data_IF_267904849828
#
_entry.id   IF_267904849828
#
_cell.length_a   1.000
_cell.length_b   1.000
_cell.length_c   1.000
_cell.angle_alpha   90.00
_cell.angle_beta   90.00
_cell.angle_gamma   90.00
#
_symmetry.space_group_name_H-M   'P 1'
#
loop_
_entity.id
_entity.type
_entity.pdbx_description
1 polymer ?
#
# COMPACT_ATOMS: atom_id res chain seq x y z
N UNK A 1 -8.21 28.82 -6.95
CA UNK A 1 -9.02 28.19 -8.15
C UNK A 1 -10.32 27.95 -7.64
N UNK A 2 -11.54 27.59 -8.36
CA UNK A 2 -13.05 27.12 -8.08
C UNK A 2 -12.49 26.01 -7.18
N UNK A 3 -12.24 25.12 -7.67
CA UNK A 3 -11.78 24.14 -6.92
C UNK A 3 -11.38 24.10 -5.44
N UNK A 4 -10.05 25.13 -5.19
CA UNK A 4 -9.78 25.41 -3.74
C UNK A 4 -10.64 26.28 -2.38
N UNK A 5 -11.28 26.81 -3.53
CA UNK A 5 -12.69 27.95 -2.67
C UNK A 5 -13.72 26.51 -2.23
N UNK A 6 -14.03 25.93 -3.34
CA UNK A 6 -15.10 25.00 -2.36
C UNK A 6 -14.57 23.96 -1.58
N UNK A 7 -13.36 23.57 -1.21
CA UNK A 7 -12.56 22.15 -0.57
C UNK A 7 -11.97 23.16 0.87
N UNK A 8 -11.70 24.15 0.51
CA UNK A 8 -10.88 25.27 1.83
C UNK A 8 -12.05 25.73 3.19
N UNK A 9 -13.36 25.27 2.60
CA UNK A 9 -14.46 25.27 3.56
C UNK A 9 -15.01 24.46 4.10
N UNK A 10 -13.97 23.24 3.59
CA UNK A 10 -14.83 21.76 4.37
C UNK A 10 -14.24 21.95 6.38
N UNK A 11 -14.77 21.07 7.00
CA UNK A 11 -14.25 20.98 8.56
C UNK A 11 -13.40 19.89 8.30
N UNK A 12 -12.19 19.99 9.38
CA UNK A 12 -11.07 19.12 9.58
C UNK A 12 -10.14 19.28 8.37
N UNK A 13 -9.96 20.55 7.98
CA UNK A 13 -9.08 20.76 6.67
C UNK A 13 -8.22 21.38 7.71
N UNK A 14 -6.70 21.39 7.30
CA UNK A 14 -5.81 22.02 7.57
C UNK A 14 -5.22 22.69 6.95
N UNK A 15 -4.88 22.43 5.77
CA UNK A 15 -4.21 23.43 4.93
C UNK A 15 -4.68 22.73 3.53
N UNK A 16 -4.71 23.88 2.22
CA UNK A 16 -5.46 23.53 0.95
C UNK A 16 -3.79 23.98 0.22
N UNK A 17 -3.18 23.12 -0.40
CA UNK A 17 -2.32 23.74 -1.79
C UNK A 17 -3.10 23.35 -3.59
N UNK A 18 -2.85 24.31 -3.88
CA UNK A 18 -3.08 24.21 -5.49
C UNK A 18 -2.30 24.48 -5.94
N UNK A 19 -1.96 24.04 -7.15
CA UNK A 19 -0.77 23.76 -8.74
C UNK A 19 -1.36 23.56 -9.43
N UNK A 20 -1.04 24.99 -10.77
CA UNK A 20 -2.20 25.19 -11.95
C UNK A 20 -0.81 24.83 -12.69
N UNK A 21 -0.81 23.88 -13.62
CA UNK A 21 -0.42 24.19 -14.73
C UNK A 21 -0.88 24.01 -16.66
N UNK A 22 -0.52 24.26 -17.51
CA UNK A 22 -1.29 24.38 -18.82
C UNK A 22 -1.90 22.74 -18.55
N UNK A 23 -3.40 22.57 -18.70
CA UNK A 23 -3.32 22.10 -18.81
C UNK A 23 -4.03 20.64 -17.81
N UNK A 24 -3.60 21.08 -16.55
CA UNK A 24 -3.65 20.07 -15.26
C UNK A 24 -3.47 21.04 -13.89
N UNK A 25 -4.83 20.74 -13.61
CA UNK A 25 -5.07 21.72 -12.04
C UNK A 25 -4.80 20.25 -10.97
N UNK A 26 -4.10 20.60 -10.14
CA UNK A 26 -4.28 19.66 -8.84
C UNK A 26 -4.00 20.65 -7.11
N UNK A 27 -5.33 20.06 -6.54
CA UNK A 27 -5.92 20.81 -4.88
C UNK A 27 -5.28 19.39 -4.45
N UNK A 28 -4.28 19.55 -3.64
CA UNK A 28 -4.00 18.88 -2.26
C UNK A 28 -4.16 19.48 -1.16
N UNK A 29 -5.20 18.70 -0.59
CA UNK A 29 -6.28 18.97 0.54
C UNK A 29 -5.38 18.21 2.17
N UNK A 30 -5.02 18.96 2.52
CA UNK A 30 -4.23 18.28 4.01
C UNK A 30 -5.77 18.60 5.34
N UNK A 31 -5.65 17.42 6.02
CA UNK A 31 -6.83 17.37 7.23
C UNK A 31 -5.89 17.12 8.02
N UNK A 32 -6.70 17.67 9.42
CA UNK A 32 -6.16 16.81 10.49
C UNK A 32 -5.93 15.82 11.45
N UNK A 33 -4.96 15.53 11.43
CA UNK A 33 -4.80 14.52 12.50
C UNK A 33 -6.08 13.98 13.35
N UNK A 34 -6.31 12.57 12.94
CA UNK A 34 -6.93 12.01 13.61
C UNK A 34 -8.71 12.17 12.71
N UNK A 35 -8.51 13.20 11.97
CA UNK A 35 -10.22 13.25 11.22
C UNK A 35 -10.18 12.07 10.66
N UNK A 36 -11.54 10.96 10.53
CA UNK A 36 -11.84 10.01 9.99
C UNK A 36 -11.88 10.10 8.25
N UNK A 37 -10.87 9.49 7.65
CA UNK A 37 -10.53 9.50 6.21
C UNK A 37 -11.68 9.29 5.47
N UNK A 38 -12.96 8.35 5.83
CA UNK A 38 -13.70 8.02 4.75
C UNK A 38 -15.36 9.24 4.83
N UNK A 39 -15.13 9.61 5.95
CA UNK A 39 -16.41 10.76 6.15
C UNK A 39 -15.37 12.20 4.94
N UNK A 40 -13.78 12.41 5.10
CA UNK A 40 -13.37 13.45 4.47
C UNK A 40 -13.48 12.90 3.16
N UNK A 41 -13.83 12.15 3.06
CA UNK A 41 -13.43 11.39 1.75
C UNK A 41 -14.95 11.88 0.78
N UNK A 42 -15.76 11.53 2.00
CA UNK A 42 -17.28 11.44 1.41
C UNK A 42 -17.66 13.11 0.91
N UNK A 43 -16.76 13.73 2.08
CA UNK A 43 -17.19 15.61 2.29
C UNK A 43 -16.72 16.26 1.14
N UNK A 44 -15.13 15.73 1.08
CA UNK A 44 -14.72 16.21 -0.22
C UNK A 44 -15.38 15.79 -1.74
N UNK A 45 -15.51 14.74 -1.98
CA UNK A 45 -16.52 14.31 -3.18
C UNK A 45 -18.04 15.51 -3.08
N UNK A 46 -17.98 15.35 -2.43
CA UNK A 46 -19.76 16.26 -2.30
C UNK A 46 -19.45 17.62 -2.60
N UNK A 47 -18.47 18.33 -2.05
CA UNK A 47 -17.74 19.64 -2.59
C UNK A 47 -17.14 19.50 -3.88
N UNK A 48 -16.64 18.60 -4.43
CA UNK A 48 -16.13 18.70 -6.04
C UNK A 48 -17.42 18.78 -6.89
N UNK A 49 -18.35 17.34 -6.31
CA UNK A 49 -19.46 17.84 -7.58
C UNK A 49 -20.42 18.94 -7.25
N UNK A 50 -20.36 19.20 -6.43
CA UNK A 50 -21.02 20.24 -6.14
C UNK A 50 -20.73 21.64 -7.02
N UNK A 51 -19.03 21.88 -7.80
CA UNK A 51 -18.82 22.48 -8.74
C UNK A 51 -18.35 22.15 -9.83
N UNK A 52 -18.98 20.79 -10.13
CA UNK A 52 -18.91 19.84 -11.67
C UNK A 52 -19.69 21.51 -12.98
N UNK A 53 -20.52 21.57 -12.65
CA UNK A 53 -21.05 22.89 -13.45
C UNK A 53 -20.65 23.82 -13.49
N UNK A 54 -19.63 24.11 -12.49
CA UNK A 54 -19.10 25.70 -13.08
C UNK A 54 -17.51 25.39 -13.13
N UNK A 55 -17.02 24.34 -13.79
CA UNK A 55 -16.00 23.74 -14.69
C UNK A 55 -15.92 24.05 -15.79
N UNK A 56 -15.06 24.27 -16.73
CA UNK A 56 -15.15 24.84 -18.13
C UNK A 56 -15.21 23.62 -18.87
N UNK A 57 -16.61 23.73 -19.81
CA UNK A 57 -16.49 22.72 -20.32
C UNK A 57 -15.89 21.50 -21.07
N UNK A 58 -14.62 21.63 -21.64
CA UNK A 58 -13.44 20.84 -21.91
C UNK A 58 -12.87 20.18 -21.02
N UNK A 59 -12.98 20.69 -19.94
CA UNK A 59 -12.52 20.02 -18.21
C UNK A 59 -12.87 18.24 -18.38
N UNK A 60 -12.31 17.66 -17.97
CA UNK A 60 -12.38 16.00 -17.16
C UNK A 60 -12.76 16.11 -15.77
N UNK A 61 -13.84 14.98 -15.61
CA UNK A 61 -14.19 15.40 -14.48
C UNK A 61 -12.88 15.22 -13.24
N UNK A 62 -12.89 15.95 -12.06
CA UNK A 62 -11.63 15.74 -11.11
C UNK A 62 -11.50 14.64 -10.80
N UNK A 63 -10.73 14.10 -10.32
CA UNK A 63 -10.05 12.35 -10.04
C UNK A 63 -9.54 12.66 -8.22
N UNK A 64 -10.43 12.10 -7.50
CA UNK A 64 -10.18 12.63 -5.92
C UNK A 64 -8.79 11.10 -5.67
N UNK A 65 -7.56 11.38 -5.26
CA UNK A 65 -6.80 10.10 -5.01
C UNK A 65 -6.42 10.09 -3.85
N UNK A 66 -6.54 9.29 -2.83
CA UNK A 66 -6.16 9.90 -1.24
C UNK A 66 -5.11 9.50 -1.64
N UNK A 67 -3.66 10.01 -1.30
CA UNK A 67 -2.35 9.86 -0.50
C UNK A 67 -2.54 8.91 1.05
N UNK A 68 -2.53 7.72 1.13
CA UNK A 68 -2.31 7.17 2.21
C UNK A 68 -0.61 6.56 2.12
N UNK A 69 0.34 6.66 3.22
CA UNK A 69 1.74 6.26 3.11
C UNK A 69 1.44 4.91 3.48
N UNK A 70 0.62 4.03 3.99
CA UNK A 70 -0.02 2.82 3.57
C UNK A 70 -0.82 2.32 2.01
N UNK A 71 -1.09 2.94 1.29
CA UNK A 71 -0.98 2.30 -0.02
C UNK A 71 -0.16 2.63 -0.83
N UNK A 72 1.34 2.58 -0.64
CA UNK A 72 2.00 2.03 -1.52
C UNK A 72 2.31 0.64 -1.40
N UNK A 73 3.10 0.18 -2.65
CA UNK A 73 2.56 -1.58 -3.12
C UNK A 73 3.32 -2.15 -1.92
N UNK A 74 2.82 -3.20 -1.58
CA UNK A 74 3.87 -4.41 -0.30
C UNK A 74 4.97 -5.06 -1.30
N UNK A 75 4.24 -5.66 -2.23
CA UNK A 75 5.12 -6.64 -3.38
C UNK A 75 4.77 -6.45 -4.78
N UNK A 76 5.72 -5.78 -5.65
CA UNK A 76 6.01 -5.77 -7.00
C UNK A 76 6.59 -6.97 -7.78
N UNK A 77 5.91 -7.61 -8.46
CA UNK A 77 6.10 -9.05 -9.44
C UNK A 77 6.45 -8.24 -10.86
N UNK A 78 7.20 -8.81 -11.24
CA UNK A 78 7.55 -8.92 -13.01
C UNK A 78 6.76 -10.20 -13.43
N UNK A 79 5.89 -10.23 -14.59
CA UNK A 79 5.07 -11.26 -14.88
C UNK A 79 5.95 -10.94 -16.22
N UNK A 80 6.43 -11.96 -17.05
CA UNK A 80 6.74 -12.39 -18.33
C UNK A 80 6.74 -13.55 -18.66
N UNK A 81 6.74 -13.43 -20.64
CA UNK A 81 6.55 -14.92 -21.00
C UNK A 81 5.99 -14.65 -21.92
N UNK A 82 5.61 -16.03 -22.73
CA UNK A 82 4.90 -15.72 -24.44
C UNK A 82 3.44 -16.70 -23.73
N UNK A 83 2.39 -15.73 -24.49
CA UNK A 83 1.07 -16.07 -23.95
C UNK A 83 0.71 -16.51 -25.89
N UNK A 84 -0.56 -16.54 -25.86
CA UNK A 84 -1.41 -16.70 -26.96
C UNK A 84 -2.39 -15.17 -27.09
N UNK A 85 -2.00 -14.16 -27.59
CA UNK A 85 -2.32 -12.89 -27.46
C UNK A 85 -1.72 -11.68 -27.11
N UNK A 86 -1.78 -10.62 -26.27
CA UNK A 86 -1.36 -9.43 -25.49
C UNK A 86 -1.51 -10.30 -23.93
N UNK A 87 -0.13 -9.93 -23.67
CA UNK A 87 0.84 -10.36 -22.60
C UNK A 87 -0.65 -9.46 -21.59
N UNK A 88 -0.24 -8.12 -21.46
CA UNK A 88 -1.37 -7.50 -20.34
C UNK A 88 -2.38 -8.13 -20.61
N UNK A 89 -3.38 -7.87 -21.27
CA UNK A 89 -4.84 -8.47 -21.07
C UNK A 89 -4.76 -10.08 -21.08
N UNK A 90 -3.73 -10.89 -20.92
CA UNK A 90 -3.89 -11.74 -20.33
C UNK A 90 -3.49 -11.81 -18.99
N UNK A 91 -2.84 -10.79 -18.50
CA UNK A 91 -2.31 -10.88 -17.14
C UNK A 91 -3.95 -10.19 -16.37
N UNK A 92 -4.24 -9.34 -17.11
CA UNK A 92 -5.23 -8.45 -16.58
C UNK A 92 -6.46 -9.58 -16.64
N UNK A 93 -7.25 -10.26 -17.05
CA UNK A 93 -7.80 -11.55 -16.93
C UNK A 93 -7.24 -12.35 -16.16
N UNK A 94 -6.80 -13.25 -15.92
CA UNK A 94 -6.39 -14.61 -15.73
C UNK A 94 -5.47 -14.09 -13.97
N UNK A 95 -4.79 -13.40 -14.38
CA UNK A 95 -3.83 -13.20 -12.89
C UNK A 95 -4.14 -12.39 -12.38
N UNK A 96 -4.45 -11.03 -12.44
CA UNK A 96 -5.44 -9.78 -11.40
C UNK A 96 -6.11 -10.52 -10.71
N UNK A 97 -7.30 -11.35 -11.51
CA UNK A 97 -8.01 -11.58 -10.55
C UNK A 97 -7.97 -12.45 -9.15
N UNK A 98 -6.84 -13.98 -9.99
CA UNK A 98 -6.56 -14.34 -8.59
C UNK A 98 -5.48 -14.01 -7.60
N UNK A 99 -4.84 -12.89 -7.35
CA UNK A 99 -4.53 -12.35 -6.81
C UNK A 99 -5.41 -11.76 -6.23
N UNK A 100 -6.40 -11.03 -6.64
CA UNK A 100 -7.51 -9.87 -5.45
C UNK A 100 -8.04 -10.55 -4.51
N UNK A 101 -8.52 -12.18 -5.37
CA UNK A 101 -9.67 -13.00 -4.29
C UNK A 101 -8.56 -13.60 -3.13
N UNK A 102 -7.28 -13.09 -2.91
CA UNK A 102 -6.81 -13.35 -1.60
C UNK A 102 -7.02 -12.30 -0.34
N UNK A 103 -7.67 -12.51 0.50
CA UNK A 103 -8.20 -11.71 1.80
C UNK A 103 -7.21 -10.79 2.42
N UNK A 104 -5.72 -11.04 1.99
CA UNK A 104 -4.87 -9.97 2.32
C UNK A 104 -4.46 -9.07 1.55
N UNK A 105 -5.13 -8.89 0.27
CA UNK A 105 -4.69 -7.89 -0.72
C UNK A 105 -5.80 -7.14 -0.86
N UNK A 106 -5.76 -5.49 -1.17
CA UNK A 106 -6.68 -4.52 -1.34
C UNK A 106 -6.94 -4.05 -3.01
N UNK A 107 -5.77 -4.34 -3.04
CA UNK A 107 -5.47 -3.37 -4.69
C UNK A 107 -4.49 -3.94 -5.44
N UNK A 108 -4.83 -4.78 -6.77
CA UNK A 108 -3.69 -4.98 -7.92
C UNK A 108 -3.78 -4.16 -8.82
N UNK A 109 -3.27 -3.46 -9.11
CA UNK A 109 -2.80 -2.77 -10.16
C UNK A 109 -1.82 -2.70 -10.94
N UNK A 110 -1.90 -2.52 -12.22
CA UNK A 110 -1.18 -2.90 -13.31
C UNK A 110 -0.58 -2.03 -13.92
N UNK A 111 0.74 -2.37 -14.52
CA UNK A 111 1.85 -1.05 -15.28
C UNK A 111 2.47 -1.76 -15.76
N UNK A 112 3.19 -1.47 -17.09
CA UNK A 112 3.57 -1.81 -18.70
C UNK A 112 3.12 -2.38 -19.33
N UNK A 113 3.03 -2.63 -20.57
CA UNK A 113 2.31 -3.11 -22.09
C UNK A 113 0.93 -2.04 -22.47
N UNK A 114 0.61 -2.77 -23.70
CA UNK A 114 -0.31 -2.49 -24.05
C UNK A 114 -1.67 -3.42 -24.19
N UNK A 115 -3.00 -1.72 -23.38
CA UNK A 115 -3.92 -2.78 -23.52
C UNK A 115 -4.45 -3.32 -25.03
N UNK A 116 -5.19 -3.93 -25.18
CA UNK A 116 -5.83 -4.78 -26.67
C UNK A 116 -7.22 -4.06 -26.32
N UNK A 117 -7.15 -3.59 -27.68
CA UNK A 117 -9.17 -3.06 -27.79
C UNK A 117 -9.45 -2.88 -29.53
N UNK A 118 -10.71 -2.99 -29.75
CA UNK A 118 -11.40 -3.25 -30.52
C UNK A 118 -11.83 -2.05 -31.57
N UNK A 119 -10.46 -1.52 -32.53
CA UNK A 119 -10.73 -0.42 -33.10
C UNK A 119 -11.96 -0.43 -34.08
N UNK A 120 -12.64 0.21 -34.12
CA UNK A 120 -14.05 0.38 -35.19
C UNK A 120 -13.50 1.77 -36.23
N UNK A 121 -13.18 1.88 -37.32
CA UNK A 121 -12.65 2.66 -38.13
C UNK A 121 -13.46 3.07 -39.19
N UNK A 122 -14.32 3.91 -39.45
CA UNK A 122 -15.82 4.43 -40.11
C UNK A 122 -15.12 4.77 -41.24
N UNK A 123 -15.60 4.12 -42.92
CA UNK A 123 -15.27 4.64 -44.17
C UNK A 123 -16.44 6.01 -44.23
N UNK A 124 -15.57 7.05 -44.76
CA UNK A 124 -16.24 8.46 -44.71
C UNK A 124 -17.08 8.65 -45.57
N UNK A 125 -16.76 7.84 -46.97
CA UNK A 125 -17.43 7.79 -47.85
C UNK A 125 -18.39 6.77 -48.35
N UNK A 126 -18.27 5.63 -47.48
CA UNK A 126 -19.16 4.92 -47.34
C UNK A 126 -20.56 5.54 -46.56
N UNK A 127 -20.36 6.06 -44.91
CA UNK A 127 -21.33 6.34 -44.64
C UNK A 127 -21.66 7.41 -45.20
N UNK A 128 -21.40 7.95 -46.07
CA UNK A 128 -22.25 9.25 -46.39
C UNK A 128 -22.94 9.01 -47.37
N UNK A 129 -22.62 7.76 -48.14
CA UNK A 129 -23.56 6.78 -49.74
C UNK A 129 -24.50 6.51 -48.47
N UNK A 130 -24.76 5.83 -47.11
CA UNK A 130 -25.98 5.17 -46.76
C UNK A 130 -26.46 6.46 -45.55
N UNK A 131 -26.45 7.36 -45.44
CA UNK A 131 -26.80 8.34 -44.99
C UNK A 131 -26.47 8.13 -43.62
N UNK A 132 -25.67 7.70 -42.63
CA UNK A 132 -25.36 7.44 -41.22
C UNK A 132 -24.93 8.81 -41.19
N UNK A 133 -25.14 8.71 -40.00
CA UNK A 133 -23.70 9.55 -39.11
C UNK A 133 -22.95 8.95 -38.04
N UNK A 134 -22.06 9.16 -37.71
CA UNK A 134 -21.20 7.85 -36.75
C UNK A 134 -21.65 8.26 -35.29
N UNK A 135 -22.51 9.18 -34.88
CA UNK A 135 -23.30 9.31 -33.38
C UNK A 135 -24.64 7.89 -33.40
N UNK A 136 -25.29 7.88 -34.49
CA UNK A 136 -26.34 6.39 -35.08
C UNK A 136 -25.61 5.62 -35.13
N UNK A 137 -24.16 5.29 -35.58
CA UNK A 137 -23.26 3.94 -35.59
C UNK A 137 -22.76 3.59 -34.48
N UNK A 138 -22.42 4.22 -33.26
CA UNK A 138 -22.25 4.22 -32.50
C UNK A 138 -23.33 3.91 -31.28
N UNK A 139 -24.82 4.38 -31.56
CA UNK A 139 -25.37 3.75 -30.49
C UNK A 139 -26.04 2.40 -31.36
N UNK A 140 -26.07 2.17 -32.29
CA UNK A 140 -26.36 1.05 -32.94
C UNK A 140 -25.37 -0.45 -32.43
N UNK A 141 -24.39 0.17 -32.28
CA UNK A 141 -23.02 -0.85 -31.84
C UNK A 141 -23.50 -0.54 -30.04
N UNK A 142 -23.41 0.02 -29.55
CA UNK A 142 -23.87 0.12 -28.04
C UNK A 142 -24.87 -0.94 -27.66
N UNK A 143 -26.15 -0.29 -28.61
CA UNK A 143 -27.47 -1.02 -28.21
C UNK A 143 -27.51 -2.51 -28.55
N UNK A 144 -26.29 -2.92 -29.25
CA UNK A 144 -26.19 -4.28 -29.74
C UNK A 144 -25.67 -4.96 -28.74
N UNK A 145 -24.60 -4.62 -27.77
CA UNK A 145 -23.97 -4.92 -26.73
C UNK A 145 -25.06 -4.86 -25.65
N UNK A 146 -25.37 -6.18 -25.38
CA UNK A 146 -26.46 -5.52 -23.88
C UNK A 146 -26.86 -6.89 -23.36
N UNK A 147 -26.35 -7.07 -21.72
CA UNK A 147 -27.21 -9.10 -21.59
C UNK A 147 -28.11 -8.44 -20.53
N UNK A 148 -29.62 -9.41 -20.64
CA UNK A 148 -30.38 -9.02 -19.83
C UNK A 148 -30.53 -10.25 -19.24
N UNK A 149 -30.75 -10.10 -17.42
CA UNK A 149 -30.93 -11.20 -16.89
C UNK A 149 -32.22 -11.87 -17.04
N UNK A 150 -32.36 -13.31 -17.69
CA UNK A 150 -33.53 -14.04 -18.18
C UNK A 150 -34.30 -14.43 -17.26
N UNK A 151 -33.88 -14.35 -15.49
CA UNK A 151 -34.04 -15.35 -14.59
C UNK A 151 -33.60 -16.00 -14.06
N UNK A 152 -33.22 -17.16 -12.76
CA UNK A 152 -33.15 -18.22 -12.40
C UNK A 152 -33.61 -19.10 -12.39
N UNK A 153 -32.63 -20.18 -12.83
CA UNK A 153 -32.88 -21.82 -13.26
C UNK A 153 -32.66 -22.96 -11.92
N UNK A 154 -33.23 -23.44 -11.32
CA UNK A 154 -33.17 -24.26 -10.50
C UNK A 154 -32.33 -25.50 -10.94
N UNK A 155 -31.16 -25.96 -10.96
CA UNK A 155 -30.91 -27.08 -11.12
C UNK A 155 -30.70 -28.37 -10.12
N UNK A 156 -31.43 -28.79 -9.93
CA UNK A 156 -31.24 -30.01 -8.34
C UNK A 156 -31.09 -29.04 -7.10
N UNK A 157 -29.55 -29.06 -6.65
CA UNK A 157 -29.78 -27.73 -5.20
C UNK A 157 -28.90 -26.53 -5.72
N UNK A 158 -28.65 -26.16 -6.70
CA UNK A 158 -28.22 -25.15 -7.68
C UNK A 158 -28.66 -24.41 -7.85
N UNK A 159 -28.73 -22.83 -7.96
CA UNK A 159 -29.45 -21.81 -8.49
C UNK A 159 -28.72 -21.33 -9.80
N UNK A 160 -28.87 -21.26 -10.71
CA UNK A 160 -28.07 -20.60 -12.07
C UNK A 160 -28.88 -19.87 -12.82
N UNK A 161 -28.55 -18.59 -12.33
CA UNK A 161 -28.75 -17.45 -13.07
C UNK A 161 -28.58 -17.44 -14.92
N UNK A 162 -29.45 -17.03 -15.21
CA UNK A 162 -29.85 -17.44 -16.49
C UNK A 162 -29.99 -15.94 -17.10
N UNK A 163 -28.80 -15.48 -18.14
CA UNK A 163 -28.82 -14.60 -19.14
C UNK A 163 -28.92 -14.85 -20.63
N UNK A 164 -29.57 -13.83 -21.03
CA UNK A 164 -29.47 -13.39 -22.47
C UNK A 164 -29.29 -12.52 -23.33
N UNK A 165 -27.93 -12.75 -23.45
CA UNK A 165 -27.27 -11.02 -24.27
C UNK A 165 -26.51 -11.59 -25.45
N UNK A 166 -25.56 -10.38 -26.50
CA UNK A 166 -24.80 -10.62 -26.91
C UNK A 166 -24.01 -10.06 -27.00
N UNK A 167 -22.62 -10.80 -26.15
CA UNK A 167 -21.48 -10.46 -25.82
C UNK A 167 -20.53 -10.57 -27.17
N UNK A 168 -19.55 -9.55 -27.13
CA UNK A 168 -18.96 -9.37 -28.28
C UNK A 168 -17.76 -9.82 -28.03
N UNK A 169 -17.54 -11.14 -28.07
CA UNK A 169 -16.54 -11.97 -27.34
C UNK A 169 -15.18 -11.86 -28.21
N UNK A 170 -15.53 -11.28 -29.62
CA UNK A 170 -14.46 -11.27 -30.69
C UNK A 170 -14.67 -10.24 -31.98
N UNK A 171 -13.90 -9.87 -32.42
CA UNK A 171 -14.19 -8.76 -33.63
C UNK A 171 -15.02 -9.47 -34.98
N UNK A 172 -15.52 -10.75 -34.87
CA UNK A 172 -16.42 -11.00 -36.19
C UNK A 172 -17.77 -11.06 -35.42
N UNK A 173 -18.09 -11.36 -34.29
CA UNK A 173 -19.19 -10.83 -34.02
C UNK A 173 -19.85 -9.25 -33.94
N UNK A 174 -18.92 -8.54 -33.86
CA UNK A 174 -19.13 -7.14 -34.15
C UNK A 174 -19.14 -6.24 -35.31
N UNK A 175 -18.22 -7.76 -36.99
CA UNK A 175 -18.32 -7.14 -38.11
C UNK A 175 -20.17 -7.33 -38.67
N UNK A 176 -20.48 -8.39 -38.17
CA UNK A 176 -22.37 -8.57 -38.29
C UNK A 176 -23.01 -7.97 -37.36
N UNK A 177 -22.69 -6.63 -36.72
CA UNK A 177 -24.10 -6.05 -36.32
C UNK A 177 -24.73 -5.24 -37.18
N UNK A 178 -25.88 -5.38 -37.40
CA UNK A 178 -26.81 -5.19 -38.02
C UNK A 178 -27.22 -3.39 -37.79
N UNK A 179 -27.07 -3.04 -39.08
CA UNK A 179 -27.32 -1.48 -39.00
C UNK A 179 -28.66 -0.88 -39.53
N UNK A 180 -29.70 -0.64 -39.25
CA UNK A 180 -31.29 -0.71 -39.82
C UNK A 180 -30.71 1.00 -40.87
N UNK A 181 -31.18 0.95 -41.98
CA UNK A 181 -31.19 2.13 -42.66
C UNK A 181 -32.92 3.02 -42.83
N UNK A 182 -33.23 4.07 -43.20
CA UNK A 182 -33.53 5.01 -43.14
C UNK A 182 -35.26 4.30 -44.14
N UNK A 183 -34.41 3.80 -45.57
CA UNK A 183 -35.19 2.90 -46.78
C UNK A 183 -35.74 1.87 -46.26
N UNK A 184 -35.27 1.05 -45.18
CA UNK A 184 -35.79 -0.71 -44.84
C UNK A 184 -34.88 -1.47 -45.07
N UNK A 185 -34.05 -1.03 -45.78
CA UNK A 185 -32.80 -2.23 -45.28
C UNK A 185 -31.91 -2.18 -44.48
N UNK A 186 -30.88 -3.49 -44.17
CA UNK A 186 -30.08 -3.55 -43.40
C UNK A 186 -29.00 -3.71 -43.57
N UNK A 187 -27.91 -3.50 -43.26
CA UNK A 187 -26.43 -3.31 -43.81
C UNK A 187 -25.53 -4.18 -42.45
N UNK A 188 -24.30 -4.36 -42.85
CA UNK A 188 -23.54 -5.11 -41.15
C UNK A 188 -22.28 -3.85 -41.47
N UNK A 189 -21.99 -3.63 -40.26
CA UNK A 189 -20.97 -2.75 -39.91
C UNK A 189 -20.13 -2.85 -40.40
N UNK A 190 -19.24 -4.05 -41.05
CA UNK A 190 -18.37 -4.18 -41.94
C UNK A 190 -18.38 -3.95 -43.25
N UNK A 191 -19.71 -3.61 -43.51
CA UNK A 191 -19.84 -2.69 -45.06
C UNK A 191 -19.77 -0.73 -44.70
N UNK A 192 -19.62 -0.38 -43.72
CA UNK A 192 -19.26 0.91 -43.53
C UNK A 192 -17.81 0.88 -42.30
N UNK A 193 -17.50 0.18 -42.19
CA UNK A 193 -16.69 0.09 -40.72
C UNK A 193 -15.40 -1.09 -40.96
N UNK A 194 -13.80 -0.46 -40.40
CA UNK A 194 -13.06 -1.60 -40.90
C UNK A 194 -13.13 -1.93 -39.41
N UNK A 195 -13.02 -3.08 -38.82
CA UNK A 195 -12.96 -3.84 -37.76
C UNK A 195 -11.71 -4.25 -37.22
N UNK A 196 -11.09 -4.08 -36.24
CA UNK A 196 -9.55 -4.60 -36.22
C UNK A 196 -9.06 -4.89 -34.54
N UNK A 197 -8.80 -5.05 -34.27
CA UNK A 197 -7.80 -5.74 -32.78
C UNK A 197 -6.80 -4.57 -33.34
N UNK A 198 -6.59 -3.45 -32.28
CA UNK A 198 -5.50 -2.35 -31.93
C UNK A 198 -5.05 -2.50 -30.21
N UNK A 199 -4.00 -2.23 -30.46
CA UNK A 199 -3.22 -1.38 -28.87
C UNK A 199 -3.71 0.11 -28.87
N UNK A 200 -3.66 -0.14 -27.58
CA UNK A 200 -3.65 1.42 -26.60
C UNK A 200 -2.42 2.19 -27.31
N UNK A 201 -1.86 3.51 -26.85
CA UNK A 201 -0.94 3.33 -26.89
C UNK A 201 -0.33 3.79 -25.66
N UNK A 202 0.66 3.13 -25.09
CA UNK A 202 2.00 2.71 -24.14
C UNK A 202 1.63 3.77 -23.29
N UNK A 203 0.97 3.97 -22.33
CA UNK A 203 1.17 4.66 -20.91
C UNK A 203 2.57 4.39 -20.12
N UNK A 204 2.89 3.23 -20.11
CA UNK A 204 4.12 3.06 -19.49
C UNK A 204 4.57 1.67 -19.93
N UNK A 205 6.56 1.43 -19.85
CA UNK A 205 6.90 0.56 -20.49
C UNK A 205 7.36 -0.35 -19.68
N UNK A 206 7.08 -1.59 -19.47
CA UNK A 206 7.86 -1.98 -18.51
C UNK A 206 8.69 -3.41 -19.10
N UNK A 207 10.26 -3.16 -18.55
CA UNK A 207 10.84 -3.99 -18.98
C UNK A 207 11.83 -4.74 -17.75
N UNK A 208 12.26 -6.02 -17.51
CA UNK A 208 13.27 -6.70 -17.38
C UNK A 208 13.91 -7.37 -17.76
N UNK A 209 15.74 -7.18 -17.77
CA UNK A 209 16.55 -7.62 -18.21
C UNK A 209 16.75 -8.00 -19.53
N UNK A 210 15.88 -6.78 -20.27
CA UNK A 210 15.65 -6.30 -20.93
C UNK A 210 14.59 -7.33 -22.02
N UNK A 211 13.92 -8.18 -21.35
CA UNK A 211 12.22 -8.28 -21.88
C UNK A 211 10.99 -7.72 -21.37
N UNK A 212 10.46 -7.46 -22.38
CA UNK A 212 9.03 -6.87 -21.91
C UNK A 212 8.11 -7.65 -21.05
N UNK A 213 7.85 -6.78 -19.90
CA UNK A 213 7.14 -7.52 -19.08
C UNK A 213 6.03 -6.39 -18.68
N UNK A 214 4.76 -7.50 -18.13
CA UNK A 214 3.74 -6.37 -17.07
C UNK A 214 4.33 -6.27 -15.71
N UNK A 215 4.17 -5.16 -15.28
CA UNK A 215 4.29 -5.37 -13.99
C UNK A 215 3.06 -4.94 -12.82
N UNK A 216 3.39 -5.91 -12.23
CA UNK A 216 2.09 -6.37 -11.72
C UNK A 216 2.09 -5.61 -9.77
N UNK A 217 1.40 -4.58 -9.50
CA UNK A 217 1.93 -3.71 -8.14
C UNK A 217 0.85 -4.41 -7.01
N UNK A 218 0.89 -5.09 -5.98
CA UNK A 218 -0.48 -4.97 -4.88
C UNK A 218 -0.21 -5.06 -3.39
N UNK A 219 -0.90 -4.12 -3.36
CA UNK A 219 -1.23 -3.47 -2.14
C UNK A 219 -2.05 -4.20 -1.04
N UNK A 220 -1.97 -3.50 0.09
CA UNK A 220 -2.60 -4.70 1.40
C UNK A 220 -3.75 -4.04 1.96
N UNK A 221 -4.72 -5.07 2.13
CA UNK A 221 -5.93 -4.74 2.66
C UNK A 221 -5.68 -3.75 4.54
N UNK A 222 -6.32 -2.85 4.86
CA UNK A 222 -5.53 -2.03 6.05
C UNK A 222 -6.19 -3.15 7.36
N UNK A 223 -6.95 -4.11 7.09
CA UNK A 223 -6.56 -4.96 8.50
C UNK A 223 -4.84 -5.84 8.38
N UNK A 224 -4.46 -6.16 6.68
CA UNK A 224 -3.62 -7.25 6.78
C UNK A 224 -2.24 -6.44 7.37
N UNK A 225 -1.13 -7.44 7.55
CA UNK A 225 0.25 -7.17 7.26
C UNK A 225 1.10 -7.06 6.18
N UNK A 226 2.10 -6.57 6.23
CA UNK A 226 2.71 -6.48 5.04
C UNK A 226 3.36 -7.83 4.82
N UNK A 227 3.89 -8.40 5.61
CA UNK A 227 4.47 -10.08 5.76
C UNK A 227 3.22 -11.03 5.47
N UNK A 228 1.90 -10.82 6.38
CA UNK A 228 0.72 -11.50 5.41
C UNK A 228 0.47 -11.36 4.16
N UNK A 229 0.61 -10.48 3.62
CA UNK A 229 0.64 -10.54 2.13
C UNK A 229 1.17 -11.05 1.17
N UNK A 230 2.37 -10.53 1.57
CA UNK A 230 3.59 -11.36 0.63
C UNK A 230 3.66 -12.83 1.00
N UNK A 231 3.29 -13.38 2.07
CA UNK A 231 3.30 -15.25 1.91
C UNK A 231 2.18 -15.61 1.07
N UNK A 232 1.08 -14.66 1.48
CA UNK A 232 0.05 -15.13 0.12
C UNK A 232 -0.05 -14.99 -0.77
N UNK A 233 0.38 -13.95 -1.46
CA UNK A 233 0.94 -13.47 -2.54
C UNK A 233 2.20 -14.70 -2.76
N UNK A 234 3.43 -14.69 -2.54
CA UNK A 234 4.59 -15.65 -3.13
C UNK A 234 3.56 -17.18 -2.95
N UNK A 235 2.71 -17.76 -2.12
CA UNK A 235 2.12 -18.87 -1.91
C UNK A 235 1.63 -19.17 -3.59
N UNK A 236 0.25 -17.69 -3.96
CA UNK A 236 -0.71 -18.22 -4.95
C UNK A 236 0.39 -18.05 -6.38
N UNK A 237 1.73 -17.06 -6.16
CA UNK A 237 2.26 -16.95 -7.43
C UNK A 237 3.05 -18.83 -7.87
N UNK A 238 3.12 -19.50 -6.91
CA UNK A 238 3.99 -20.73 -6.88
C UNK A 238 2.89 -21.48 -7.53
N UNK A 239 1.59 -21.60 -7.20
CA UNK A 239 0.25 -21.94 -7.62
C UNK A 239 0.51 -21.58 -9.30
N UNK A 240 0.53 -20.26 -9.44
CA UNK A 240 0.25 -19.52 -10.99
C UNK A 240 1.06 -20.25 -11.37
N UNK A 241 2.36 -20.21 -11.38
CA UNK A 241 3.47 -20.83 -12.59
C UNK A 241 3.10 -22.21 -12.48
N UNK A 242 2.59 -22.40 -12.04
CA UNK A 242 2.25 -24.68 -12.20
C UNK A 242 1.24 -24.44 -13.15
N UNK A 243 -0.10 -23.94 -12.73
CA UNK A 243 -0.93 -23.40 -13.56
C UNK A 243 -0.96 -22.84 -15.00
N UNK A 244 -0.02 -22.25 -15.19
CA UNK A 244 0.51 -21.06 -16.37
C UNK A 244 1.83 -21.40 -16.43
N UNK A 245 2.07 -22.75 -16.86
CA UNK A 245 3.90 -22.95 -17.49
C UNK A 245 4.99 -22.00 -18.50
N UNK A 246 3.44 -21.29 -18.98
CA UNK A 246 4.29 -20.20 -20.19
C UNK A 246 5.04 -18.22 -19.71
N UNK A 247 4.17 -18.66 -18.38
CA UNK A 247 4.54 -17.24 -17.22
C UNK A 247 5.36 -17.46 -16.65
N UNK A 248 6.57 -16.12 -16.47
CA UNK A 248 7.53 -16.32 -15.39
C UNK A 248 7.17 -14.99 -14.35
N UNK A 249 7.07 -15.63 -13.52
CA UNK A 249 6.72 -14.17 -11.90
C UNK A 249 8.31 -14.11 -11.37
N UNK A 250 8.46 -12.83 -11.33
CA UNK A 250 9.60 -12.66 -10.69
C UNK A 250 9.19 -11.30 -9.89
N UNK A 251 9.95 -11.67 -8.49
CA UNK A 251 9.69 -10.82 -7.40
C UNK A 251 10.63 -9.71 -7.67
N UNK A 252 10.45 -8.22 -7.63
CA UNK A 252 10.99 -6.90 -8.25
C UNK A 252 11.51 -6.34 -6.84
N UNK A 253 10.33 -6.13 -5.99
CA UNK A 253 10.57 -5.20 -4.80
C UNK A 253 8.87 -6.08 -3.86
N UNK A 254 9.54 -6.76 -2.61
CA UNK A 254 9.01 -7.22 -1.29
C UNK A 254 9.60 -5.92 -0.23
N UNK A 255 8.67 -5.36 -0.13
CA UNK A 255 8.92 -4.73 1.48
C UNK A 255 8.74 -5.01 2.44
N UNK A 256 8.06 -6.47 2.64
CA UNK A 256 7.93 -7.50 3.95
C UNK A 256 9.36 -7.79 4.27
N UNK A 257 10.45 -8.24 3.42
CA UNK A 257 11.73 -8.99 3.39
C UNK A 257 12.56 -7.78 4.33
N UNK A 258 12.25 -6.32 3.96
CA UNK A 258 13.10 -5.09 5.33
C UNK A 258 12.54 -5.08 6.47
N UNK A 259 10.78 -5.61 6.18
CA UNK A 259 10.21 -5.90 7.57
C UNK A 259 11.17 -6.88 8.68
N UNK A 260 11.05 -8.19 7.74
CA UNK A 260 11.68 -9.66 8.33
C UNK A 260 13.01 -9.20 8.52
N UNK A 261 13.91 -8.41 7.69
CA UNK A 261 15.55 -8.31 7.74
C UNK A 261 16.11 -7.06 9.34
N UNK A 262 14.87 -6.22 9.43
CA UNK A 262 14.71 -5.82 10.23
C UNK A 262 14.99 -6.30 11.86
N UNK A 263 13.56 -7.03 11.63
CA UNK A 263 13.04 -8.30 12.98
C UNK A 263 14.53 -8.72 13.55
N UNK A 264 14.99 -9.63 12.55
CA UNK A 264 16.26 -10.78 12.86
C UNK A 264 17.19 -9.57 13.28
N UNK A 265 17.39 -8.71 12.68
CA UNK A 265 18.50 -7.62 12.81
C UNK A 265 18.60 -7.37 14.89
N UNK A 266 17.04 -7.15 15.22
CA UNK A 266 16.96 -6.53 16.49
C UNK A 266 17.02 -7.80 17.41
N UNK A 267 16.48 -9.46 16.82
CA UNK A 267 17.11 -10.59 17.70
C UNK A 267 18.64 -11.20 17.79
N UNK A 268 19.18 -10.30 16.96
CA UNK A 268 20.60 -10.88 16.60
C UNK A 268 21.28 -9.84 17.82
N UNK A 269 20.76 -8.81 17.60
CA UNK A 269 21.71 -7.30 18.52
C UNK A 269 21.16 -7.68 19.60
N UNK A 270 19.92 -8.20 20.14
CA UNK A 270 19.51 -8.28 21.59
C UNK A 270 19.96 -9.77 22.05
N UNK A 271 20.42 -10.83 21.43
CA UNK A 271 21.63 -11.88 21.92
C UNK A 271 22.73 -11.12 21.59
N UNK A 272 23.54 -10.56 21.11
CA UNK A 272 24.80 -10.43 21.25
C UNK A 272 24.65 -9.28 22.00
N UNK A 273 23.81 -8.11 22.28
CA UNK A 273 23.69 -7.43 24.00
C UNK A 273 23.96 -8.31 24.91
N UNK A 274 23.06 -9.45 25.39
CA UNK A 274 22.85 -10.60 26.26
C UNK A 274 23.99 -10.58 26.32
N UNK A 275 25.06 -11.91 25.78
CA UNK A 275 26.09 -12.39 25.93
C UNK A 275 26.71 -11.41 26.41
N UNK A 276 27.50 -10.12 25.50
CA UNK A 276 27.95 -9.28 25.79
C UNK A 276 28.16 -8.64 26.86
N UNK A 277 27.09 -8.33 27.30
CA UNK A 277 26.85 -8.17 28.92
C UNK A 277 26.93 -9.13 29.91
N UNK A 278 26.56 -9.93 29.76
CA UNK A 278 26.93 -10.97 30.88
C UNK A 278 28.35 -11.34 31.11
N UNK A 279 28.95 -11.40 29.45
CA UNK A 279 30.79 -11.62 29.68
C UNK A 279 31.43 -10.25 30.34
N UNK A 280 30.83 -9.41 30.35
CA UNK A 280 31.26 -8.31 31.03
C UNK A 280 31.20 -7.79 32.76
N UNK A 281 29.60 -8.17 32.90
CA UNK A 281 29.49 -8.80 34.33
C UNK A 281 30.26 -9.79 34.73
N UNK A 282 30.57 -10.64 33.97
CA UNK A 282 31.11 -12.05 34.73
C UNK A 282 32.72 -11.47 35.17
N UNK A 283 33.00 -10.54 34.25
CA UNK A 283 34.65 -9.94 34.03
C UNK A 283 35.03 -9.50 35.43
N UNK A 284 33.92 -8.05 35.67
CA UNK A 284 34.23 -7.47 36.33
C UNK A 284 33.48 -7.94 37.94
N UNK A 285 32.38 -9.00 38.37
CA UNK A 285 31.88 -9.47 39.43
C UNK A 285 32.10 -10.84 39.82
N UNK A 286 32.88 -11.51 38.93
CA UNK A 286 33.46 -12.84 38.94
C UNK A 286 32.49 -14.28 39.19
N UNK A 287 30.84 -13.26 39.53
CA UNK A 287 29.66 -14.06 39.85
C UNK A 287 28.78 -14.40 38.27
N UNK A 288 28.85 -15.92 38.09
CA UNK A 288 28.30 -15.81 36.97
C UNK A 288 26.77 -15.75 37.25
N UNK A 289 26.29 -16.00 38.37
CA UNK A 289 24.97 -16.34 38.82
C UNK A 289 24.19 -14.71 38.63
N UNK A 290 25.05 -13.81 39.10
CA UNK A 290 24.85 -12.28 38.64
C UNK A 290 25.02 -12.01 37.40
N UNK A 291 25.29 -12.18 36.78
CA UNK A 291 25.18 -12.10 35.14
C UNK A 291 24.73 -12.79 34.86
N UNK A 292 24.04 -13.89 34.77
CA UNK A 292 22.51 -14.61 34.75
C UNK A 292 21.26 -13.81 34.39
N UNK A 293 21.46 -12.71 36.53
CA UNK A 293 20.13 -12.15 36.04
C UNK A 293 19.87 -11.12 35.64
N UNK A 294 21.35 -10.64 35.37
CA UNK A 294 20.87 -9.44 34.72
C UNK A 294 20.91 -9.41 32.75
N UNK A 295 21.34 -10.96 32.61
CA UNK A 295 21.39 -10.87 31.02
C UNK A 295 19.85 -11.85 30.90
N UNK A 296 19.05 -12.00 31.95
CA UNK A 296 17.91 -12.78 31.72
C UNK A 296 16.91 -11.36 31.80
N UNK A 297 17.22 -10.39 32.17
CA UNK A 297 15.84 -9.45 32.54
C UNK A 297 15.48 -8.32 31.20
N UNK A 298 17.03 -8.26 29.93
CA UNK A 298 16.81 -7.89 29.25
C UNK A 298 15.71 -8.77 27.63
N UNK A 299 15.82 -9.92 27.73
CA UNK A 299 14.22 -10.44 27.18
C UNK A 299 12.88 -10.31 27.67
N UNK A 300 13.15 -10.21 29.23
CA UNK A 300 11.84 -10.12 29.88
C UNK A 300 11.24 -8.71 29.69
N UNK A 301 12.35 -8.05 29.35
CA UNK A 301 11.57 -6.13 29.28
C UNK A 301 11.31 -6.25 28.07
N UNK A 302 11.89 -6.58 26.91
CA UNK A 302 11.37 -6.43 25.74
C UNK A 302 9.90 -7.54 25.37
N UNK A 303 10.08 -8.45 25.94
CA UNK A 303 8.58 -8.99 25.96
C UNK A 303 7.56 -8.21 26.20
N UNK A 304 8.01 -7.43 28.00
CA UNK A 304 6.96 -6.52 28.73
C UNK A 304 6.37 -5.47 27.32
N UNK A 305 7.33 -4.95 27.00
CA UNK A 305 7.11 -3.83 26.17
C UNK A 305 6.76 -4.26 24.74
N UNK A 306 7.14 -5.23 24.08
CA UNK A 306 5.96 -5.85 23.12
C UNK A 306 4.37 -6.29 23.25
N UNK A 307 4.15 -6.57 24.60
CA UNK A 307 3.22 -6.60 24.63
C UNK A 307 2.12 -5.24 25.57
N UNK A 308 3.01 -4.25 25.94
CA UNK A 308 2.47 -2.87 25.94
C UNK A 308 2.17 -2.40 24.89
N UNK A 309 3.13 -2.68 23.87
CA UNK A 309 2.68 -2.02 22.28
C UNK A 309 1.76 -2.83 21.66
N UNK A 310 1.19 -3.60 22.04
CA UNK A 310 0.70 -4.50 21.56
C UNK A 310 -1.55 -3.81 22.41
N UNK A 311 -0.92 -3.92 23.64
CA UNK A 311 -2.49 -3.52 24.07
C UNK A 311 -2.54 -2.02 24.08
N UNK A 312 -1.68 -0.69 23.28
CA UNK A 312 -1.94 0.48 23.00
C UNK A 312 -2.15 0.44 21.50
N UNK A 313 -2.34 -0.48 20.65
CA UNK A 313 -1.87 -0.86 19.43
C UNK A 313 -1.25 0.03 18.64
N UNK A 314 0.09 0.16 18.65
CA UNK A 314 1.07 0.16 17.94
C UNK A 314 1.60 -0.94 16.78
N UNK A 315 1.56 -0.50 15.97
CA UNK A 315 2.55 -1.10 14.87
C UNK A 315 3.56 -1.84 14.90
N UNK A 316 4.24 -2.79 14.71
CA UNK A 316 5.72 -3.18 14.36
C UNK A 316 6.23 -2.52 13.28
N UNK A 317 6.93 -1.64 12.98
CA UNK A 317 7.75 -1.06 12.19
C UNK A 317 9.55 -1.06 12.25
N UNK A 318 9.83 -0.68 11.19
CA UNK A 318 10.88 -0.24 11.05
C UNK A 318 11.67 1.05 12.47
N UNK A 319 10.50 1.69 12.70
CA UNK A 319 11.25 2.85 13.26
C UNK A 319 10.83 2.51 15.23
N UNK A 320 9.58 1.47 15.09
CA UNK A 320 9.33 1.17 16.81
C UNK A 320 10.66 0.21 16.90
N UNK A 321 11.40 -0.63 16.03
CA UNK A 321 12.09 -2.00 15.94
C UNK A 321 13.18 -1.02 16.78
N UNK A 322 13.54 -0.10 15.97
CA UNK A 322 15.05 0.75 15.80
C UNK A 322 14.63 1.20 17.51
N UNK A 323 13.80 2.23 18.10
CA UNK A 323 13.62 2.66 19.29
C UNK A 323 13.72 1.40 20.39
N UNK A 324 12.95 -0.13 20.41
CA UNK A 324 13.25 -0.99 20.91
C UNK A 324 14.54 -1.48 21.37
N UNK A 325 15.68 -1.46 20.16
CA UNK A 325 17.31 -1.62 20.37
C UNK A 325 17.62 -0.48 21.52
N UNK A 326 17.56 0.83 21.08
CA UNK A 326 17.86 1.65 21.66
C UNK A 326 17.09 1.53 23.12
N UNK A 327 16.06 1.39 23.44
CA UNK A 327 15.85 1.33 24.61
C UNK A 327 16.43 0.23 25.49
N UNK A 328 17.02 -1.04 24.70
CA UNK A 328 17.72 -2.16 25.61
C UNK A 328 19.26 -1.63 26.26
N UNK A 329 20.02 -0.84 25.65
CA UNK A 329 21.05 -0.38 25.98
C UNK A 329 20.62 0.61 27.17
N UNK A 330 19.98 1.05 27.80
CA UNK A 330 19.56 2.17 28.66
C UNK A 330 18.73 0.82 29.83
N UNK A 331 17.99 -0.11 29.19
CA UNK A 331 17.63 -0.79 30.51
C UNK A 331 18.58 -1.69 31.23
N UNK A 332 19.78 -2.20 30.19
CA UNK A 332 21.16 -2.88 30.34
C UNK A 332 21.57 -2.21 31.70
N UNK A 333 21.98 -0.85 32.21
CA UNK A 333 22.61 0.17 32.64
C UNK A 333 21.82 0.10 34.48
N UNK A 334 20.24 0.33 33.99
CA UNK A 334 19.60 -0.02 34.95
C UNK A 334 20.15 -0.84 35.69
N UNK A 335 20.12 -1.81 34.97
CA UNK A 335 19.64 -3.79 35.92
C UNK A 335 20.75 -3.87 36.43
N UNK A 336 22.47 -3.17 35.90
CA UNK A 336 23.78 -3.04 36.25
C UNK A 336 23.76 -2.54 38.06
N UNK A 337 22.49 -1.16 37.50
CA UNK A 337 22.99 -0.10 38.42
C UNK A 337 22.05 -1.15 40.14
N UNK A 338 20.90 -2.07 39.80
CA UNK A 338 20.48 -2.32 41.19
C UNK A 338 21.34 -3.39 41.36
N UNK A 339 21.77 -4.49 40.55
CA UNK A 339 22.66 -5.68 41.20
C UNK A 339 23.86 -5.16 41.62
N UNK A 340 24.90 -3.77 41.33
CA UNK A 340 25.90 -3.38 42.36
C UNK A 340 25.31 -2.76 43.57
N UNK A 341 23.97 -2.04 43.75
CA UNK A 341 23.24 -2.00 45.16
C UNK A 341 23.06 -3.05 45.78
N UNK A 342 22.41 -4.20 45.19
CA UNK A 342 22.64 -5.59 45.98
C UNK A 342 23.88 -5.82 46.37
N UNK A 343 24.75 -5.98 45.49
CA UNK A 343 26.47 -6.17 46.17
C UNK A 343 26.94 -5.73 47.04
N UNK A 344 26.65 -4.16 47.09
CA UNK A 344 27.25 -3.45 48.32
C UNK A 344 26.54 -3.98 49.78
N UNK A 345 24.96 -3.87 49.51
CA UNK A 345 24.41 -4.51 50.39
C UNK A 345 24.21 -5.95 51.16
N UNK A 346 24.92 -6.60 50.59
CA UNK A 346 25.24 -8.16 50.80
C UNK A 346 26.42 -8.15 51.63
N UNK A 347 27.56 -7.01 51.83
CA UNK A 347 28.53 -7.29 52.16
C UNK A 347 28.00 -7.55 54.26
N UNK A 348 26.51 -7.11 54.20
CA UNK A 348 26.61 -6.90 55.97
C UNK A 348 25.14 -7.35 56.46
N UNK A 349 24.57 -8.67 54.66
CA UNK A 349 23.05 -8.94 55.28
C UNK A 349 22.67 -10.11 54.35
N UNK A 350 21.77 -10.66 55.19
CA UNK A 350 21.65 -12.19 54.47
C UNK A 350 21.14 -11.53 52.87
N UNK A 351 21.51 -12.72 51.88
CA UNK A 351 21.36 -12.50 50.30
C UNK A 351 19.70 -11.61 50.17
N UNK A 352 18.90 -12.33 50.93
CA UNK A 352 16.99 -12.02 50.14
C UNK A 352 17.07 -10.84 50.80
N UNK A 353 17.99 -9.70 52.18
CA UNK A 353 17.08 -9.00 52.29
C UNK A 353 18.27 -7.78 52.36
N UNK A 354 19.62 -8.26 51.34
CA UNK A 354 20.33 -7.34 50.41
C UNK A 354 19.76 -7.28 49.49
N UNK A 355 18.86 -8.00 48.70
CA UNK A 355 17.96 -7.65 47.60
C UNK A 355 17.11 -6.56 47.88
N UNK A 356 16.51 -7.03 48.74
CA UNK A 356 15.36 -5.75 48.75
C UNK A 356 15.93 -4.82 49.32
N UNK A 357 17.19 -4.08 49.86
CA UNK A 357 17.40 -3.03 50.18
C UNK A 357 18.19 -2.39 49.39
N UNK A 358 19.26 -3.29 48.51
CA UNK A 358 19.98 -2.40 47.47
C UNK A 358 18.77 -2.21 46.30
N UNK A 359 17.71 -3.12 46.01
CA UNK A 359 16.38 -2.24 45.20
C UNK A 359 16.23 -1.16 45.55
N UNK A 360 15.64 -0.98 46.52
CA UNK A 360 15.15 0.40 47.68
C UNK A 360 15.94 1.41 47.47
N UNK A 361 17.61 1.51 47.77
CA UNK A 361 18.55 2.32 47.76
C UNK A 361 18.06 2.70 46.18
N UNK A 362 18.59 2.06 45.18
CA UNK A 362 18.24 2.21 43.81
C UNK A 362 17.32 2.53 43.21
N UNK A 363 16.04 2.94 43.54
CA UNK A 363 14.92 2.95 43.00
C UNK A 363 14.64 4.14 42.85
N UNK A 364 15.08 5.39 43.60
CA UNK A 364 14.89 6.70 43.30
C UNK A 364 15.71 6.98 42.30
N UNK A 365 16.79 6.94 42.29
CA UNK A 365 18.06 6.84 41.05
C UNK A 365 17.41 6.28 40.16
N UNK A 366 17.18 5.37 39.94
CA UNK A 366 16.31 4.82 38.56
C UNK A 366 15.38 5.43 37.72
N UNK A 367 14.18 5.56 38.69
CA UNK A 367 13.02 6.42 38.49
C UNK A 367 13.18 8.09 38.54
N UNK A 368 14.66 8.53 38.77
CA UNK A 368 14.86 9.99 37.78
C UNK A 368 15.39 9.61 36.94
N UNK A 369 16.33 8.93 36.85
CA UNK A 369 17.30 8.80 35.32
C UNK A 369 16.40 8.49 34.08
N UNK A 370 15.33 7.23 34.79
CA UNK A 370 14.30 7.51 33.36
C UNK A 370 13.65 8.13 33.08
N UNK A 371 12.63 8.93 34.33
CA UNK A 371 12.23 10.45 34.39
C UNK A 371 12.60 11.28 33.14
N UNK A 372 14.40 11.24 33.75
CA UNK A 372 14.48 12.56 32.64
C UNK A 372 14.83 11.92 31.50
N UNK A 373 14.96 10.83 30.70
CA UNK A 373 14.79 9.83 29.62
C UNK A 373 13.80 10.54 28.96
N UNK A 374 13.14 10.48 29.55
CA UNK A 374 11.70 10.35 28.88
C UNK A 374 11.30 11.94 28.92
N UNK A 375 11.60 12.56 29.71
CA UNK A 375 11.57 13.93 29.28
C UNK A 375 12.02 14.95 28.12
N UNK A 376 13.63 14.23 27.67
CA UNK A 376 14.37 13.83 26.67
C UNK A 376 13.71 14.06 25.27
N UNK A 377 12.75 12.58 25.19
CA UNK A 377 11.89 11.96 23.91
C UNK A 377 10.68 12.90 23.70
N UNK A 378 9.72 13.55 24.75
CA UNK A 378 8.81 14.25 24.81
C UNK A 378 9.02 15.46 23.39
N UNK A 379 9.50 16.46 23.71
CA UNK A 379 10.32 17.45 22.36
C UNK A 379 10.36 16.67 21.07
N UNK A 380 11.04 15.68 21.05
CA UNK A 380 11.20 14.72 19.91
C UNK A 380 9.91 14.17 19.10
N UNK A 381 9.31 13.87 20.07
CA UNK A 381 7.90 12.88 19.72
C UNK A 381 7.17 14.30 19.42
N UNK A 382 7.02 15.22 19.94
CA UNK A 382 6.37 16.74 19.22
C UNK A 382 6.57 17.17 17.89
N UNK A 383 7.90 16.62 17.85
CA UNK A 383 8.81 16.95 16.49
C UNK A 383 7.94 16.75 15.81
N UNK A 384 7.98 15.65 15.96
CA UNK A 384 7.77 14.12 14.82
C UNK A 384 6.28 14.33 14.45
N UNK A 385 5.48 14.94 15.22
CA UNK A 385 4.16 15.06 15.31
C UNK A 385 3.99 16.39 14.04
N UNK A 386 4.88 17.81 14.23
CA UNK A 386 4.79 18.66 13.51
C UNK A 386 5.25 18.23 12.01
N UNK A 387 6.57 17.74 12.27
CA UNK A 387 7.05 17.10 10.59
C UNK A 387 6.69 16.32 9.52
N UNK A 388 5.87 15.67 9.99
CA UNK A 388 5.30 15.00 8.86
C UNK A 388 4.43 15.76 7.89
N UNK A 389 4.13 16.89 8.14
CA UNK A 389 3.26 17.95 7.32
C UNK A 389 4.52 18.59 6.54
N UNK A 390 5.61 18.99 6.99
CA UNK A 390 6.69 19.90 6.41
C UNK A 390 7.62 19.11 5.56
N UNK A 391 7.60 17.61 5.63
CA UNK A 391 8.79 16.89 4.87
C UNK A 391 7.86 16.09 3.48
N UNK A 392 6.31 16.38 3.05
CA UNK A 392 5.88 16.39 2.11
C UNK A 392 5.27 17.77 1.37
N UNK A 393 5.66 18.79 2.32
CA UNK A 393 6.01 19.93 1.82
C UNK A 393 7.24 20.03 0.48
N UNK A 394 8.31 19.87 1.50
CA UNK A 394 9.76 19.92 0.85
C UNK A 394 10.04 19.65 -0.37
N UNK A 395 9.61 18.27 -0.87
CA UNK A 395 9.37 17.47 -1.76
C UNK A 395 8.37 18.28 -3.59
N UNK A 396 7.20 18.67 -2.37
CA UNK A 396 6.21 19.43 -3.44
C UNK A 396 7.14 20.57 -3.72
N UNK A 397 8.05 21.51 -3.12
CA UNK A 397 8.23 22.81 -3.31
C UNK A 397 9.78 22.84 -4.09
N UNK A 398 10.38 21.79 -4.05
CA UNK A 398 12.04 21.89 -4.96
C UNK A 398 12.80 23.02 -4.18
N UNK A 399 12.40 23.25 -3.13
CA UNK A 399 13.47 24.14 -1.98
C UNK A 399 14.23 22.81 -1.11
N UNK A 400 15.33 22.70 -1.69
CA UNK A 400 16.66 22.22 -1.11
C UNK A 400 16.69 22.53 0.32
N UNK A 401 15.89 22.26 1.55
CA UNK A 401 15.99 22.68 2.70
C UNK A 401 16.58 21.29 3.24
N UNK A 402 17.83 21.59 3.93
CA UNK A 402 18.42 20.50 4.49
C UNK A 402 18.13 20.57 6.04
N UNK A 403 16.99 19.74 6.08
CA UNK A 403 16.44 19.23 7.41
C UNK A 403 17.35 18.23 7.88
N UNK A 404 18.30 18.16 8.64
CA UNK A 404 19.15 17.13 9.53
C UNK A 404 18.34 15.84 9.97
N UNK A 405 16.76 15.99 10.28
CA UNK A 405 15.96 14.88 10.38
C UNK A 405 15.74 13.84 9.36
N UNK A 406 15.97 14.15 7.97
CA UNK A 406 15.81 13.69 6.81
C UNK A 406 16.90 12.56 6.48
N UNK A 407 18.27 12.71 7.31
CA UNK A 407 19.21 11.76 7.11
C UNK A 407 18.96 10.31 7.78
N UNK A 408 17.84 10.05 8.34
CA UNK A 408 17.41 9.13 9.05
C UNK A 408 16.13 8.08 8.09
N UNK A 409 15.71 8.88 7.05
CA UNK A 409 15.09 8.43 6.44
C UNK A 409 15.10 7.36 4.79
N UNK A 410 16.67 7.44 4.71
CA UNK A 410 17.07 6.76 3.53
C UNK A 410 17.70 5.52 3.69
#
# INVERSE_FOLDING_TARGET
>A
TKQEDAVSSLDDVKNVYSFSQDNVAIVLVEYNYGTNIDTAYINLKKAIDGIKSDLPDDANEPNIMEMDMNSQPVITLAVGGQVDGNLYTYVENNIKPELEKLGSVGEVSLAGGQKEYISIKLDPEKVAQYGLSMSRIAQFVGAADFTIPAGDVNVGKQNLSVSVGNDFDNTEALKNVAIPLANGDVIHLSDVATVSNALEDADSIGRYNGQDIVSVSIKKQQSSTAIDVSKDVLKQVSVLEKTYPGLTFTVVNDSSDMITESITNVFQTMIMAVILSMIILWLFYGDIRASVIVGTSIPISIMLTLIAMSLMGFSLNVISLTSLVLGVGMMVDNSINVLDGCFRAKEHRNFFDAAIEGSRIMITSIVGGTATTCVVFIPLAMLCGHHRTAVLLSVASGRKGKCTCCRFYT
#
